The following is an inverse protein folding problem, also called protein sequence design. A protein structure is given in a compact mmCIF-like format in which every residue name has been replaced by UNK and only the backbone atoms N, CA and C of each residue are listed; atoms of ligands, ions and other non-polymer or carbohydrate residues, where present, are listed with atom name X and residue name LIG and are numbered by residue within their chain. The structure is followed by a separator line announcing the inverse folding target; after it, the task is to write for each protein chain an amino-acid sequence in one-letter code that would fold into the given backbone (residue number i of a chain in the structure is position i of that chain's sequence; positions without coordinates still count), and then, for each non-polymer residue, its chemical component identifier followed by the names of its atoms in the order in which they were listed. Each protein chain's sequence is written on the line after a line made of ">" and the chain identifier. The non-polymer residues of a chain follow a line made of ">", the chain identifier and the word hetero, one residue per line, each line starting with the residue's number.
data_IF_555159544431
#
_entry.id   IF_555159544431
#
_cell.length_a   1.000
_cell.length_b   1.000
_cell.length_c   1.000
_cell.angle_alpha   90.00
_cell.angle_beta   90.00
_cell.angle_gamma   90.00
#
_symmetry.space_group_name_H-M   'P 1'
#
loop_
_entity.id
_entity.type
_entity.pdbx_description
1 polymer ?
#
# COMPACT_ATOMS: atom_id res chain seq x y z
N UNK A 1 -18.30 3.59 -2.18
CA UNK A 1 -18.93 2.71 -1.10
C UNK A 1 -18.46 2.71 0.50
N UNK A 2 -17.72 3.70 0.88
CA UNK A 2 -17.74 4.26 2.16
C UNK A 2 -19.23 3.79 2.53
N UNK A 3 -20.05 5.39 2.16
CA UNK A 3 -21.52 5.63 1.99
C UNK A 3 -22.42 4.31 2.07
N UNK A 4 -21.90 3.32 1.42
CA UNK A 4 -23.22 2.21 1.48
C UNK A 4 -22.44 1.25 2.50
N UNK A 5 -21.65 1.05 2.97
CA UNK A 5 -21.00 -0.24 4.23
C UNK A 5 -21.33 0.45 5.22
N UNK A 6 -21.20 2.12 5.50
CA UNK A 6 -21.57 2.76 7.08
C UNK A 6 -22.71 2.14 7.24
N UNK A 7 -23.90 2.54 6.50
CA UNK A 7 -25.34 2.34 7.07
C UNK A 7 -25.63 0.52 7.60
N UNK A 8 -24.70 -0.37 6.94
CA UNK A 8 -24.78 -1.78 7.36
C UNK A 8 -24.06 -2.71 8.02
N UNK A 9 -23.06 -1.56 9.11
CA UNK A 9 -22.23 -2.54 9.83
C UNK A 9 -22.09 -3.29 11.02
N UNK A 10 -23.74 -3.83 11.26
CA UNK A 10 -24.03 -4.66 12.54
C UNK A 10 -23.60 -5.80 11.95
N UNK A 11 -23.92 -6.49 11.02
CA UNK A 11 -24.68 -7.36 10.18
C UNK A 11 -23.57 -8.24 9.24
N UNK A 12 -22.70 -7.60 8.56
CA UNK A 12 -21.64 -7.84 7.51
C UNK A 12 -20.33 -8.60 8.07
N UNK A 13 -20.53 -10.07 8.28
CA UNK A 13 -19.26 -11.02 8.40
C UNK A 13 -18.65 -11.17 7.31
N UNK A 14 -17.42 -10.75 6.72
CA UNK A 14 -16.47 -10.62 5.76
C UNK A 14 -15.47 -11.62 6.57
N UNK A 15 -14.82 -12.73 5.87
CA UNK A 15 -13.28 -13.26 6.57
C UNK A 15 -12.67 -12.62 6.07
N UNK A 16 -12.42 -11.17 5.65
CA UNK A 16 -11.39 -10.41 5.79
C UNK A 16 -11.70 -9.16 6.61
N UNK A 17 -12.34 -8.97 7.46
CA UNK A 17 -12.48 -8.30 8.40
C UNK A 17 -11.86 -9.00 10.10
N UNK A 18 -12.30 -10.34 10.09
CA UNK A 18 -11.45 -11.17 11.50
C UNK A 18 -10.58 -10.34 11.67
N UNK A 19 -10.40 -10.02 12.93
CA UNK A 19 -9.30 -9.06 13.85
C UNK A 19 -9.07 -10.29 14.36
N UNK A 20 -7.57 -11.02 14.37
CA UNK A 20 -7.02 -11.89 15.48
C UNK A 20 -5.74 -10.97 15.99
N UNK A 21 -5.42 -11.79 17.03
CA UNK A 21 -3.97 -11.33 17.43
C UNK A 21 -2.87 -11.18 16.77
N UNK A 22 -2.61 -10.56 16.22
CA UNK A 22 -1.23 -10.24 15.37
C UNK A 22 0.50 -10.87 15.50
N UNK A 23 0.29 -12.01 15.00
CA UNK A 23 1.90 -12.48 15.57
C UNK A 23 2.16 -12.77 14.31
N UNK A 24 2.00 -12.71 13.19
CA UNK A 24 2.52 -13.22 11.55
C UNK A 24 2.13 -12.55 11.18
N UNK A 25 2.94 -11.37 10.14
CA UNK A 25 2.56 -10.16 9.76
C UNK A 25 3.64 -10.89 7.93
N UNK A 26 2.88 -10.31 7.14
CA UNK A 26 2.91 -9.79 5.39
C UNK A 26 2.91 -8.10 5.15
N UNK A 27 4.56 -7.85 4.85
CA UNK A 27 4.89 -6.63 4.05
C UNK A 27 4.71 -6.63 2.37
N UNK A 28 4.09 -5.31 2.38
CA UNK A 28 3.96 -5.11 0.83
C UNK A 28 4.49 -3.49 0.42
N UNK A 29 6.13 -3.88 0.05
CA UNK A 29 6.48 -2.46 0.21
C UNK A 29 6.98 -1.95 -1.13
N UNK A 30 6.69 -0.77 -1.47
CA UNK A 30 6.87 -0.21 -3.00
C UNK A 30 7.98 0.47 -2.90
N UNK A 31 8.61 0.91 -3.81
CA UNK A 31 9.79 1.35 -4.12
C UNK A 31 9.90 1.37 -5.85
N UNK A 32 10.95 2.08 -6.02
CA UNK A 32 11.29 2.23 -7.50
C UNK A 32 12.43 0.79 -7.91
N UNK A 33 13.24 0.83 -9.06
CA UNK A 33 14.08 0.08 -9.95
C UNK A 33 15.60 0.77 -9.98
N UNK A 34 15.55 2.45 -9.64
CA UNK A 34 16.54 2.92 -10.21
C UNK A 34 16.48 3.77 -8.82
N UNK A 35 17.69 4.61 -8.50
CA UNK A 35 18.07 5.31 -7.80
C UNK A 35 18.03 6.85 -8.88
N UNK A 36 18.25 7.97 -8.00
CA UNK A 36 18.04 9.73 -8.94
C UNK A 36 16.72 9.75 -8.68
N UNK A 37 15.72 9.55 -7.23
CA UNK A 37 14.56 10.13 -6.85
C UNK A 37 14.47 10.30 -5.40
N UNK A 38 15.57 11.36 -5.19
CA UNK A 38 15.56 12.07 -3.60
C UNK A 38 15.31 11.17 -3.10
N UNK A 39 14.66 11.33 -2.11
CA UNK A 39 14.31 10.81 -0.82
C UNK A 39 13.82 9.64 -0.75
N UNK A 40 13.00 9.37 -2.09
CA UNK A 40 11.94 8.54 -2.16
C UNK A 40 12.12 7.28 -1.57
N UNK A 41 13.16 6.22 -2.10
CA UNK A 41 13.35 5.19 -1.83
C UNK A 41 14.09 4.68 0.17
N UNK A 42 14.28 6.18 0.29
CA UNK A 42 15.77 6.51 1.39
C UNK A 42 14.32 6.22 2.80
N UNK A 43 12.98 6.94 2.23
CA UNK A 43 12.12 7.38 3.02
C UNK A 43 11.38 6.16 3.86
N UNK A 44 11.11 5.62 2.50
CA UNK A 44 10.30 3.99 2.22
C UNK A 44 10.92 2.95 2.84
N UNK A 45 12.77 3.01 2.56
CA UNK A 45 13.46 2.15 2.97
C UNK A 45 13.94 2.24 5.04
N UNK A 46 13.57 3.36 5.72
CA UNK A 46 13.61 3.79 6.90
C UNK A 46 12.09 3.38 7.56
N UNK A 47 11.22 3.50 7.20
CA UNK A 47 9.72 3.24 7.09
C UNK A 47 9.78 1.27 7.08
N UNK A 48 10.62 0.78 6.71
CA UNK A 48 10.17 -0.63 6.73
C UNK A 48 11.12 -1.00 7.91
N UNK A 49 12.41 -0.47 7.87
CA UNK A 49 13.08 -0.51 9.57
C UNK A 49 12.50 -0.48 10.30
N UNK A 50 11.98 0.61 10.47
CA UNK A 50 11.01 1.01 12.00
C UNK A 50 9.91 0.42 12.00
N UNK A 51 9.06 -0.25 11.14
CA UNK A 51 8.41 -1.02 11.25
C UNK A 51 8.26 -2.62 11.50
N UNK A 52 9.87 -2.74 10.58
CA UNK A 52 10.17 -4.33 11.49
C UNK A 52 10.73 -3.90 12.75
N UNK A 53 11.19 -3.01 13.53
CA UNK A 53 11.69 -3.36 14.76
C UNK A 53 10.88 -2.93 15.74
N UNK A 54 9.64 -2.51 15.55
CA UNK A 54 8.13 -2.70 16.34
C UNK A 54 7.75 -3.80 16.17
N UNK A 55 8.11 -4.34 15.14
CA UNK A 55 7.33 -6.27 15.20
C UNK A 55 8.51 -6.59 15.74
N UNK A 56 9.12 -6.60 16.45
CA UNK A 56 10.40 -7.13 16.77
C UNK A 56 10.23 -6.93 18.17
N UNK A 57 9.98 -5.67 18.57
CA UNK A 57 9.68 -5.35 19.79
C UNK A 57 8.41 -5.84 20.38
N UNK A 58 7.31 -6.01 19.47
CA UNK A 58 6.40 -6.80 19.87
C UNK A 58 5.92 -8.26 20.23
N UNK A 59 7.41 -8.90 19.66
CA UNK A 59 7.55 -10.62 19.49
C UNK A 59 6.46 -11.64 18.61
N UNK A 60 5.73 -10.35 17.04
CA UNK A 60 5.73 -10.70 16.20
C UNK A 60 6.41 -10.80 15.22
N UNK A 61 6.28 -12.03 14.58
CA UNK A 61 7.08 -12.61 13.22
C UNK A 61 6.51 -11.68 12.12
N UNK A 62 7.60 -11.33 11.19
CA UNK A 62 7.50 -10.89 9.70
C UNK A 62 7.02 -11.89 8.84
N UNK A 63 6.48 -13.05 8.69
CA UNK A 63 6.84 -14.14 8.09
C UNK A 63 6.98 -13.93 6.01
N UNK A 64 6.03 -13.11 5.99
CA UNK A 64 6.62 -12.44 4.18
C UNK A 64 6.60 -11.38 3.95
N UNK A 65 7.60 -11.00 2.81
CA UNK A 65 7.69 -9.58 2.33
C UNK A 65 7.40 -9.99 0.67
N UNK A 66 6.54 -8.92 0.18
CA UNK A 66 6.40 -8.56 -1.17
C UNK A 66 7.17 -6.88 -1.60
N UNK A 67 8.46 -6.72 -2.36
CA UNK A 67 8.97 -5.78 -2.35
C UNK A 67 8.98 -5.60 -3.82
N UNK A 68 7.95 -4.62 -4.56
CA UNK A 68 7.62 -4.49 -5.38
C UNK A 68 8.77 -3.06 -5.46
N UNK A 69 9.73 -3.27 -6.49
CA UNK A 69 10.60 -2.52 -6.65
C UNK A 69 12.48 -3.07 -6.43
N UNK A 70 13.10 -2.97 -7.05
CA UNK A 70 14.71 -3.52 -7.21
C UNK A 70 14.96 -2.96 -5.69
N UNK A 71 15.04 -1.57 -5.64
CA UNK A 71 15.68 -0.67 -4.32
C UNK A 71 14.97 -1.63 -3.07
N UNK A 72 13.57 -2.17 -2.90
CA UNK A 72 13.00 -2.49 -1.97
C UNK A 72 13.22 -3.62 -1.56
N UNK A 73 13.53 -4.76 -2.41
CA UNK A 73 13.96 -6.03 -2.31
C UNK A 73 15.58 -5.91 -2.10
N UNK A 74 16.78 -5.14 -2.14
CA UNK A 74 17.77 -5.01 -1.46
C UNK A 74 17.73 -4.72 -0.54
N UNK A 75 17.28 -3.59 -0.21
CA UNK A 75 16.80 -3.54 1.30
C UNK A 75 16.33 -4.31 1.90
N UNK A 76 15.59 -5.21 2.23
CA UNK A 76 14.91 -5.94 2.57
C UNK A 76 15.22 -7.10 2.55
N UNK A 77 16.41 -7.30 1.80
CA UNK A 77 17.39 -8.81 2.30
C UNK A 77 18.24 -8.72 3.03
N UNK A 78 18.70 -7.47 3.29
CA UNK A 78 20.05 -6.58 3.72
C UNK A 78 19.32 -6.77 5.44
N UNK A 79 17.87 -6.84 5.60
CA UNK A 79 16.90 -6.84 7.20
C UNK A 79 17.08 -8.38 7.22
N UNK A 80 17.83 -9.51 6.56
CA UNK A 80 17.31 -10.53 6.45
C UNK A 80 16.18 -11.06 6.03
N UNK A 81 15.36 -11.07 5.37
CA UNK A 81 14.12 -11.30 5.13
C UNK A 81 14.16 -11.88 3.46
N UNK A 82 13.71 -12.94 3.24
CA UNK A 82 13.52 -12.89 2.07
C UNK A 82 12.65 -12.28 1.34
N UNK A 83 11.93 -12.63 -0.29
CA UNK A 83 11.69 -11.36 -0.65
C UNK A 83 10.62 -12.65 -1.39
N UNK A 84 9.69 -12.29 -1.85
CA UNK A 84 8.02 -12.97 -2.45
C UNK A 84 8.48 -12.73 -3.75
N UNK A 85 8.92 -13.55 -4.75
CA UNK A 85 9.05 -12.79 -6.25
C UNK A 85 9.70 -12.16 -7.13
N UNK A 86 9.92 -11.81 -7.86
CA UNK A 86 10.38 -10.43 -8.35
C UNK A 86 9.57 -9.73 -9.21
N UNK A 87 9.13 -8.84 -8.68
CA UNK A 87 8.25 -7.68 -9.27
C UNK A 87 8.72 -6.40 -9.73
N UNK A 88 10.04 -6.50 -10.00
CA UNK A 88 10.71 -5.42 -10.85
C UNK A 88 10.17 -5.17 -11.85
N UNK A 89 9.77 -5.90 -12.81
CA UNK A 89 9.29 -5.77 -13.94
C UNK A 89 7.42 -4.94 -14.10
N UNK A 90 6.52 -5.03 -12.67
CA UNK A 90 5.74 -4.79 -12.88
C UNK A 90 5.37 -2.74 -12.38
N UNK A 91 7.05 -2.75 -12.04
CA UNK A 91 6.99 -0.71 -12.48
C UNK A 91 7.79 -0.36 -13.50
N UNK A 92 8.23 -1.09 -14.57
CA UNK A 92 8.18 -0.79 -15.73
C UNK A 92 7.15 -0.91 -16.76
N UNK A 93 5.89 -1.95 -16.43
CA UNK A 93 5.04 -2.19 -17.54
C UNK A 93 3.46 -2.21 -15.82
N UNK A 94 3.26 -1.52 -15.94
CA UNK A 94 1.71 -1.28 -14.68
C UNK A 94 0.66 -2.25 -14.96
N UNK A 95 0.60 -3.42 -14.59
CA UNK A 95 0.01 -4.10 -14.98
C UNK A 95 -1.31 -4.29 -13.80
N UNK A 96 -2.92 -4.51 -14.04
CA UNK A 96 -3.85 -4.50 -13.15
C UNK A 96 -3.38 -6.47 -12.75
N UNK A 97 -3.58 -7.05 -13.86
CA UNK A 97 -3.78 -8.19 -13.25
C UNK A 97 -2.22 -9.13 -12.40
N UNK A 98 -1.25 -8.24 -12.95
CA UNK A 98 -0.52 -8.63 -12.16
C UNK A 98 -0.75 -8.13 -10.62
N UNK A 99 -1.26 -6.75 -10.49
CA UNK A 99 -1.33 -6.92 -9.13
C UNK A 99 -2.19 -7.21 -8.14
N UNK A 100 -3.61 -7.32 -9.15
CA UNK A 100 -4.33 -8.41 -8.99
C UNK A 100 -4.05 -9.79 -8.29
N UNK A 101 -3.17 -10.27 -9.16
CA UNK A 101 -2.21 -11.82 -8.82
C UNK A 101 -2.07 -11.74 -7.11
N UNK A 102 -1.10 -10.53 -6.99
CA UNK A 102 -0.87 -9.86 -5.48
C UNK A 102 -1.58 -10.16 -4.41
N UNK A 103 -2.88 -9.44 -4.83
CA UNK A 103 -3.42 -8.94 -3.61
C UNK A 103 -4.33 -10.37 -3.33
N UNK A 104 -4.43 -11.06 -4.40
CA UNK A 104 -5.35 -12.54 -4.49
C UNK A 104 -4.45 -13.19 -3.51
N UNK A 105 -3.23 -13.60 -3.71
CA UNK A 105 -2.61 -14.09 -3.16
C UNK A 105 -2.59 -13.54 -1.52
N UNK A 106 -2.22 -12.54 -1.00
CA UNK A 106 -2.43 -12.30 0.26
C UNK A 106 -3.72 -12.03 0.64
N UNK A 107 -5.13 -12.48 0.42
CA UNK A 107 -6.01 -12.67 0.33
C UNK A 107 -5.95 -13.90 1.32
N UNK A 108 -5.50 -14.71 0.41
CA UNK A 108 -5.19 -16.43 0.01
C UNK A 108 -4.53 -16.50 1.79
N UNK A 109 -3.24 -15.95 1.83
CA UNK A 109 -2.54 -16.23 3.04
C UNK A 109 -2.80 -15.96 4.15
N UNK A 110 -3.87 -14.69 3.89
CA UNK A 110 -4.79 -13.62 5.43
C UNK A 110 -6.18 -15.25 5.46
N UNK A 111 -6.77 -15.93 4.87
CA UNK A 111 -7.95 -16.66 4.88
C UNK A 111 -7.19 -17.84 5.33
N UNK A 112 -6.36 -18.43 4.90
CA UNK A 112 -5.57 -19.53 5.33
C UNK A 112 -5.22 -19.79 6.72
N UNK A 113 -4.92 -18.25 7.51
CA UNK A 113 -4.34 -18.20 8.88
C UNK A 113 -2.90 -18.27 8.76
N UNK A 114 -2.26 -18.16 7.41
CA UNK A 114 -0.47 -18.10 7.36
C UNK A 114 -0.29 -16.62 8.37
N UNK A 115 -0.88 -15.84 8.09
CA UNK A 115 -0.60 -14.16 8.03
C UNK A 115 -2.07 -13.65 9.26
N UNK A 116 -1.59 -13.21 9.84
CA UNK A 116 -3.02 -12.35 10.55
C UNK A 116 -3.15 -10.72 10.12
N UNK A 117 -1.72 -10.21 9.59
CA UNK A 117 -1.79 -9.34 9.20
C UNK A 117 -1.29 -8.61 8.07
N UNK A 118 -1.57 -7.92 7.07
CA UNK A 118 -0.94 -7.37 5.89
C UNK A 118 -1.01 -5.99 5.88
N UNK A 119 0.39 -5.35 5.92
CA UNK A 119 0.95 -4.14 5.81
C UNK A 119 1.11 -3.50 4.45
N UNK A 120 1.01 -2.39 3.77
CA UNK A 120 1.26 -1.90 2.58
C UNK A 120 2.26 -0.62 2.94
N UNK A 121 3.40 -0.23 2.45
CA UNK A 121 4.40 0.74 2.88
C UNK A 121 4.67 1.53 1.17
N UNK A 122 3.97 2.57 0.81
CA UNK A 122 3.96 3.34 -0.43
C UNK A 122 4.02 4.72 0.23
N UNK A 123 4.29 5.44 -1.31
CA UNK A 123 3.98 7.21 -1.25
C UNK A 123 2.63 7.14 -1.80
N UNK A 124 2.06 7.80 -1.09
CA UNK A 124 0.45 8.40 -1.63
C UNK A 124 1.15 9.69 -2.73
N UNK A 125 0.33 9.65 -3.84
CA UNK A 125 0.28 10.78 -4.64
C UNK A 125 -0.48 11.93 -4.78
N UNK A 126 -0.02 13.36 -3.65
CA UNK A 126 -1.25 14.34 -3.58
C UNK A 126 -0.59 15.60 -4.45
N UNK A 127 0.70 15.36 -5.06
CA UNK A 127 0.57 16.71 -5.75
C UNK A 127 2.62 16.28 -6.25
N UNK A 128 2.78 17.10 -7.43
CA UNK A 128 3.92 16.71 -8.03
C UNK A 128 5.57 16.98 -6.84
N UNK A 129 4.54 18.18 -5.84
CA UNK A 129 5.68 18.62 -4.90
C UNK A 129 5.78 17.90 -3.59
N UNK A 130 4.60 17.10 -3.53
CA UNK A 130 4.26 16.47 -1.87
C UNK A 130 3.63 15.15 -2.46
N UNK A 131 4.59 14.45 -1.45
CA UNK A 131 4.26 12.78 -2.06
C UNK A 131 4.08 12.57 -0.58
N UNK A 132 3.40 11.91 -0.07
CA UNK A 132 3.05 11.19 1.62
C UNK A 132 3.22 9.91 1.76
N UNK A 133 4.54 9.81 1.83
CA UNK A 133 4.72 8.42 2.81
C UNK A 133 3.61 7.92 3.73
N UNK A 134 2.93 6.80 2.65
CA UNK A 134 1.89 5.94 3.62
C UNK A 134 1.88 4.42 4.23
N UNK A 135 1.84 4.10 5.51
CA UNK A 135 1.73 2.77 5.96
C UNK A 135 0.75 2.77 6.35
N UNK A 136 -0.27 1.91 5.71
CA UNK A 136 -1.44 1.49 5.85
C UNK A 136 -1.52 0.32 6.05
N UNK A 137 -2.71 -0.67 6.61
CA UNK A 137 -3.33 -1.86 7.12
C UNK A 137 -4.02 -2.45 5.58
N UNK A 138 -3.42 -3.52 5.13
CA UNK A 138 -4.51 -3.89 4.11
C UNK A 138 -5.25 -4.92 4.81
N UNK A 139 -4.87 -5.47 4.96
CA UNK A 139 -5.68 -6.82 5.74
C UNK A 139 -5.46 -6.88 7.41
N UNK A 140 -6.39 -7.03 8.38
CA UNK A 140 -7.90 -7.14 8.25
C UNK A 140 -7.94 -5.36 7.99
N UNK A 141 -9.63 -5.34 6.64
CA UNK A 141 -10.43 -4.72 7.00
C UNK A 141 -11.08 -4.08 7.66
N UNK A 142 -11.16 -2.62 8.05
CA UNK A 142 -11.78 -1.82 8.83
C UNK A 142 -12.87 -1.84 8.00
N UNK A 143 -14.08 -1.89 8.36
CA UNK A 143 -15.19 -2.00 8.15
C UNK A 143 -16.54 -0.01 8.31
N UNK A 144 -15.66 0.05 9.57
CA UNK A 144 -15.51 1.04 10.75
C UNK A 144 -14.84 2.47 10.02
N UNK A 145 -15.62 2.85 9.62
CA UNK A 145 -14.58 4.35 8.95
C UNK A 145 -14.26 4.75 10.30
N UNK A 146 -12.47 5.00 10.25
CA UNK A 146 -11.28 5.96 10.70
C UNK A 146 -11.56 7.47 10.27
N UNK A 147 -12.90 7.96 10.06
CA UNK A 147 -13.10 9.31 9.39
C UNK A 147 -13.93 9.72 9.84
N UNK A 148 -14.72 10.93 10.71
CA UNK A 148 -15.72 11.36 10.67
C UNK A 148 -16.66 11.75 9.31
N UNK A 149 -16.93 10.82 8.88
CA UNK A 149 -18.06 11.17 7.80
C UNK A 149 -18.93 11.90 8.64
N UNK A 150 -19.07 13.20 8.36
CA UNK A 150 -20.26 14.26 9.03
C UNK A 150 -21.18 13.49 8.68
N UNK A 151 -22.49 13.26 9.24
CA UNK A 151 -23.84 12.39 9.46
C UNK A 151 -24.57 13.47 8.15
N UNK A 152 -23.90 13.17 6.95
CA UNK A 152 -24.86 13.95 6.13
C UNK A 152 -26.31 13.53 6.21
N UNK A 153 -27.02 14.86 6.99
CA UNK A 153 -28.31 14.36 6.84
C UNK A 153 -29.40 14.62 5.28
N UNK A 154 -28.89 13.78 4.26
CA UNK A 154 -29.08 13.67 3.71
C UNK A 154 -30.16 12.54 3.68
N UNK A 155 -31.16 12.38 2.67
CA UNK A 155 -32.58 10.99 3.05
C UNK A 155 -31.59 9.83 2.63
N UNK A 156 -31.56 9.38 3.48
CA UNK A 156 -31.47 7.37 3.03
C UNK A 156 -31.79 7.09 2.16
N UNK A 157 -30.59 7.10 1.50
CA UNK A 157 -31.13 6.30 -0.15
C UNK A 157 -31.70 5.16 -0.06
N UNK A 158 -32.57 4.30 0.22
CA UNK A 158 -32.93 3.51 -0.01
C UNK A 158 -33.12 2.49 -1.49
N UNK A 159 -31.46 1.36 -1.30
CA UNK A 159 -31.38 1.00 -2.75
C UNK A 159 -32.14 0.02 -2.25
N UNK A 160 -32.43 -0.42 -3.47
CA UNK A 160 -33.18 -1.76 -3.70
C UNK A 160 -31.64 -2.60 -4.51
N UNK A 161 -31.65 -4.17 -3.48
CA UNK A 161 -29.49 -4.61 -3.79
C UNK A 161 -30.81 -6.07 -4.27
N UNK A 162 -30.15 -6.62 -5.19
CA UNK A 162 -30.49 -7.70 -5.83
C UNK A 162 -29.19 -8.59 -6.44
N UNK A 163 -28.65 -9.48 -5.61
CA UNK A 163 -30.03 -10.62 -5.07
C UNK A 163 -29.83 -10.72 -3.66
N UNK A 164 -29.11 -10.25 -3.27
CA UNK A 164 -28.38 -10.11 -1.72
C UNK A 164 -27.54 -8.95 -1.33
N UNK A 165 -27.77 -8.04 -0.20
CA UNK A 165 -26.69 -7.53 0.24
C UNK A 165 -25.65 -8.08 0.67
N UNK A 166 -25.11 -9.54 1.21
CA UNK A 166 -24.20 -10.06 1.99
C UNK A 166 -24.04 -10.40 0.27
N UNK A 167 -24.20 -11.16 -0.63
CA UNK A 167 -23.53 -11.34 -2.14
C UNK A 167 -22.72 -10.13 -2.43
N UNK A 168 -23.74 -9.06 -2.82
CA UNK A 168 -23.32 -7.88 -3.42
C UNK A 168 -21.49 -7.62 -2.38
N UNK A 169 -22.13 -7.75 -1.18
CA UNK A 169 -20.61 -7.16 -0.53
C UNK A 169 -19.70 -8.18 -0.55
N UNK A 170 -20.31 -9.89 -0.41
CA UNK A 170 -18.90 -10.53 -0.70
C UNK A 170 -18.09 -10.73 -2.26
N UNK A 171 -18.97 -9.83 -3.13
CA UNK A 171 -18.38 -10.37 -4.36
C UNK A 171 -17.51 -8.66 -4.63
N UNK A 172 -18.17 -7.93 -4.14
CA UNK A 172 -17.24 -6.43 -3.57
C UNK A 172 -16.09 -6.27 -3.31
N UNK A 173 -16.00 -6.76 -1.78
CA UNK A 173 -14.85 -6.50 -1.11
C UNK A 173 -13.52 -6.87 -2.01
N UNK A 174 -13.59 -8.61 -2.23
CA UNK A 174 -12.32 -8.68 -2.83
C UNK A 174 -11.92 -7.74 -4.57
N UNK A 175 -12.57 -7.06 -5.00
CA UNK A 175 -12.60 -6.35 -6.48
C UNK A 175 -11.91 -5.17 -5.25
N UNK A 176 -12.47 -4.46 -4.71
CA UNK A 176 -11.70 -3.29 -4.05
C UNK A 176 -10.25 -3.80 -3.15
N UNK A 177 -10.29 -4.78 -2.89
CA UNK A 177 -8.85 -5.14 -2.17
C UNK A 177 -7.89 -5.44 -3.22
N UNK A 178 -8.35 -5.54 -4.71
CA UNK A 178 -7.30 -5.58 -5.82
C UNK A 178 -7.19 -4.60 -6.08
N UNK A 179 -8.04 -3.61 -6.56
CA UNK A 179 -8.06 -1.96 -6.99
C UNK A 179 -6.92 -1.33 -5.81
N UNK A 180 -7.10 -1.91 -4.49
CA UNK A 180 -6.30 -0.91 -3.59
C UNK A 180 -4.58 -0.99 -3.78
N UNK A 181 -4.20 -2.48 -4.14
CA UNK A 181 -2.85 -2.66 -4.27
C UNK A 181 -2.81 -2.18 -5.47
N UNK A 182 -3.51 -2.03 -7.00
CA UNK A 182 -3.00 -1.41 -8.14
C UNK A 182 -3.39 0.00 -7.86
N UNK A 183 -3.99 0.94 -7.24
CA UNK A 183 -4.00 2.48 -6.56
C UNK A 183 -2.65 2.67 -5.99
N UNK A 184 -2.50 1.39 -4.84
CA UNK A 184 -0.84 1.88 -4.51
C UNK A 184 0.18 1.74 -5.41
N UNK A 185 0.42 0.86 -5.90
CA UNK A 185 1.44 0.75 -7.47
C UNK A 185 1.16 1.97 -8.12
N UNK A 186 0.25 2.59 -8.54
CA UNK A 186 -0.28 3.49 -9.88
C UNK A 186 0.59 5.22 -8.89
N UNK A 187 0.07 5.28 -7.33
CA UNK A 187 -0.05 5.76 -6.56
C UNK A 187 1.90 6.35 -6.51
N UNK A 188 2.55 5.13 -5.86
CA UNK A 188 4.20 4.87 -5.84
C UNK A 188 4.73 5.60 -7.26
N UNK A 189 4.16 4.70 -8.27
CA UNK A 189 5.46 5.32 -9.45
C UNK A 189 4.77 6.51 -9.85
N UNK A 190 3.48 7.89 -9.32
CA UNK A 190 3.12 8.59 -10.04
C UNK A 190 4.44 9.71 -9.03
N UNK A 191 4.56 9.12 -7.44
CA UNK A 191 5.65 9.73 -6.60
C UNK A 191 6.91 9.72 -6.75
N UNK A 192 7.06 8.51 -7.21
CA UNK A 192 8.78 8.71 -8.17
C UNK A 192 9.07 9.10 -9.12
N UNK A 193 7.72 9.44 -10.11
CA UNK A 193 8.31 10.37 -10.92
C UNK A 193 8.25 11.76 -10.71
N UNK A 194 7.51 12.07 -9.92
CA UNK A 194 7.67 13.64 -9.47
C UNK A 194 8.90 13.80 -8.29
N UNK A 195 8.83 12.98 -7.93
CA UNK A 195 10.54 13.21 -6.99
C UNK A 195 11.76 13.19 -7.40
N UNK A 196 11.59 12.24 -8.95
CA UNK A 196 12.68 12.23 -9.67
C UNK A 196 12.99 13.34 -10.57
N UNK A 197 11.91 14.24 -11.13
CA UNK A 197 11.72 15.33 -11.80
C UNK A 197 11.97 16.38 -10.68
N UNK A 198 11.75 16.61 -9.47
CA UNK A 198 12.39 17.22 -8.43
C UNK A 198 14.02 17.79 -8.85
N UNK A 199 14.43 15.89 -8.09
CA UNK A 199 15.88 15.67 -7.72
C UNK A 199 16.67 16.34 -8.95
N UNK A 200 16.21 16.04 -10.21
CA UNK A 200 17.14 16.06 -11.46
C UNK A 200 17.08 17.89 -11.44
N UNK A 201 15.92 19.05 -11.05
CA UNK A 201 15.62 20.08 -11.52
C UNK A 201 17.10 20.47 -10.29
N UNK A 202 16.77 20.48 -9.12
CA UNK A 202 17.53 20.61 -7.99
C UNK A 202 19.19 20.18 -8.47
N UNK A 203 19.09 19.40 -8.92
CA UNK A 203 20.64 19.06 -9.92
C UNK A 203 21.32 19.94 -10.90
N UNK A 204 20.22 20.16 -11.85
CA UNK A 204 20.68 21.49 -12.83
C UNK A 204 21.16 22.63 -12.32
N UNK A 205 19.70 23.20 -11.22
CA UNK A 205 19.97 24.73 -10.94
C UNK A 205 21.73 24.68 -10.34
N UNK A 206 21.87 23.55 -9.05
CA UNK A 206 22.91 23.31 -8.15
C UNK A 206 24.29 23.66 -9.67
N UNK A 207 24.25 22.74 -10.36
CA UNK A 207 25.10 22.98 -11.20
C UNK A 207 25.03 24.04 -12.57
N UNK A 208 24.59 25.03 -12.50
CA UNK A 208 24.56 26.44 -13.07
C UNK A 208 24.91 27.36 -12.05
N UNK A 209 24.76 26.97 -11.11
CA UNK A 209 24.99 28.13 -9.65
C UNK A 209 26.62 27.67 -9.72
N UNK A 210 27.16 26.72 -9.94
CA UNK A 210 28.32 26.26 -9.82
C UNK A 210 29.30 26.55 -11.14
N UNK A 211 28.47 26.71 -12.22
CA UNK A 211 29.57 27.27 -13.25
C UNK A 211 29.24 29.02 -13.57
N UNK A 212 28.49 29.56 -12.44
CA UNK A 212 28.81 30.88 -12.54
C UNK A 212 29.48 31.31 -11.40
N UNK A 213 30.11 30.02 -10.42
CA UNK A 213 31.25 30.82 -9.59
C UNK A 213 32.10 30.41 -10.12
N UNK A 214 32.72 29.73 -11.36
CA UNK A 214 33.62 29.33 -12.31
C UNK A 214 34.31 30.42 -13.13
N UNK A 215 33.08 31.35 -13.27
CA UNK A 215 33.18 31.96 -14.36
C UNK A 215 33.20 33.25 -13.62
#
# INVERSE_FOLDING_TARGET
>A
MSTFVSNMSDELSSPFAIKREVKRVALVVFTSNSSLCGGFNGNVIKMVQKTVDSYRKSNTDIVRVYAIGRKGAEAVRKLGFEVENDYASLLDHPSYDVARGVAQELMALYTSGEVDEVKMIYHHFKSSATQLLTQETFLPISLQQEGKVEKSSGPSLNYIIEPSVEEVVAALIPKTLNLRVYTALLDSLASEHAARVIAMQVATDNADELLRELK
#
